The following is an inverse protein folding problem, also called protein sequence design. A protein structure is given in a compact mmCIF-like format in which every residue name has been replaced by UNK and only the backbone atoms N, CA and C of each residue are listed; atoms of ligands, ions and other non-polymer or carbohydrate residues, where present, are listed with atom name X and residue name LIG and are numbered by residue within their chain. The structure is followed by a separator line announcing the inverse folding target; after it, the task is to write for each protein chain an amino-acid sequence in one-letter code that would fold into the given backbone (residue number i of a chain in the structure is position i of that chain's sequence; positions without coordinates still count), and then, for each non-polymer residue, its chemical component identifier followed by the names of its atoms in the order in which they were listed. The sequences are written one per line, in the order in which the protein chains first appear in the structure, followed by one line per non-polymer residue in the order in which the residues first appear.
data_IF_966220551216
#
_entry.id   IF_966220551216
#
_cell.length_a   1.000
_cell.length_b   1.000
_cell.length_c   1.000
_cell.angle_alpha   90.00
_cell.angle_beta   90.00
_cell.angle_gamma   90.00
#
_symmetry.space_group_name_H-M   'P 1'
#
loop_
_entity.id
_entity.type
_entity.pdbx_description
1 polymer ?
#
# COMPACT_ATOMS: atom_id res chain seq x y z
N UNK A 1 -8.51 -16.20 6.25
CA UNK A 1 -7.89 -16.21 5.18
C UNK A 1 -7.65 -14.42 5.34
N UNK A 2 -6.61 -13.70 4.96
CA UNK A 2 -6.66 -12.21 5.43
C UNK A 2 -6.58 -11.77 3.53
N UNK A 3 -7.23 -10.91 3.82
CA UNK A 3 -7.13 -10.06 2.13
C UNK A 3 -6.58 -8.89 2.21
N UNK A 4 -6.13 -8.34 1.62
CA UNK A 4 -5.33 -6.96 1.81
C UNK A 4 -6.24 -6.27 0.40
N UNK A 5 -6.84 -5.63 1.18
CA UNK A 5 -7.82 -4.19 0.53
C UNK A 5 -7.22 -3.43 -0.08
N UNK A 6 -7.49 -2.82 -1.01
CA UNK A 6 -7.12 -1.81 -1.86
C UNK A 6 -8.46 -0.63 -2.42
N UNK A 7 -8.32 0.38 -2.12
CA UNK A 7 -9.15 1.34 -2.81
C UNK A 7 -8.60 1.89 -3.84
N UNK A 8 -9.02 2.12 -5.16
CA UNK A 8 -8.29 2.89 -5.91
C UNK A 8 -9.58 3.53 -7.03
N UNK A 9 -9.51 5.15 -7.22
CA UNK A 9 -10.60 5.97 -7.82
C UNK A 9 -12.27 5.29 -6.87
N UNK A 10 -12.51 5.29 -5.70
CA UNK A 10 -14.00 4.32 -5.51
C UNK A 10 -13.86 3.17 -5.81
N UNK A 11 -12.97 2.07 -6.27
CA UNK A 11 -13.03 0.71 -6.72
C UNK A 11 -12.44 0.23 -5.24
N UNK A 12 -12.99 -0.81 -4.67
CA UNK A 12 -12.06 -1.59 -4.30
C UNK A 12 -11.85 -3.27 -5.10
N UNK A 13 -10.37 -2.60 -4.20
CA UNK A 13 -9.93 -4.49 -4.76
C UNK A 13 -9.19 -5.02 -3.89
N UNK A 14 -9.49 -6.45 -4.14
CA UNK A 14 -8.90 -7.56 -3.14
C UNK A 14 -7.71 -8.06 -3.60
N UNK A 15 -6.89 -8.61 -2.80
CA UNK A 15 -5.75 -9.39 -2.91
C UNK A 15 -6.04 -10.23 -1.94
N UNK A 16 -5.66 -11.53 -2.09
CA UNK A 16 -5.78 -12.93 -1.63
C UNK A 16 -4.52 -12.65 -1.05
N UNK A 17 -4.24 -13.47 -0.09
CA UNK A 17 -2.91 -13.29 0.99
C UNK A 17 -1.82 -14.52 0.23
N UNK A 18 -2.28 -15.55 -0.16
CA UNK A 18 -1.83 -16.12 -1.12
C UNK A 18 -0.78 -15.76 -2.22
N UNK A 19 -1.09 -14.28 -2.68
CA UNK A 19 -0.63 -13.98 -3.59
C UNK A 19 0.69 -12.42 -3.35
N UNK A 20 0.44 -12.61 -2.37
CA UNK A 20 1.42 -11.75 -1.39
C UNK A 20 3.15 -11.33 -1.35
N UNK A 21 3.52 -12.97 -1.50
CA UNK A 21 4.58 -13.19 -2.22
C UNK A 21 5.00 -12.61 -3.53
N UNK A 22 4.45 -13.07 -4.35
CA UNK A 22 4.51 -13.02 -5.78
C UNK A 22 4.75 -11.17 -6.36
N UNK A 23 3.53 -10.51 -5.40
CA UNK A 23 3.21 -8.96 -5.21
C UNK A 23 4.49 -8.63 -5.08
N UNK A 24 5.37 -8.63 -3.88
CA UNK A 24 6.34 -8.57 -2.84
C UNK A 24 8.03 -8.12 -3.94
N UNK A 25 7.61 -9.72 -4.62
CA UNK A 25 9.27 -9.67 -5.26
C UNK A 25 8.80 -8.66 -6.16
N UNK A 26 7.48 -8.46 -6.93
CA UNK A 26 7.98 -7.41 -8.12
C UNK A 26 7.78 -6.23 -7.55
N UNK A 27 7.23 -6.05 -6.60
CA UNK A 27 7.44 -4.75 -5.66
C UNK A 27 9.25 -4.08 -5.42
N UNK A 28 10.08 -5.09 -5.10
CA UNK A 28 11.39 -5.02 -4.42
C UNK A 28 12.05 -4.69 -5.81
N UNK A 29 11.90 -5.32 -7.38
CA UNK A 29 12.15 -4.79 -8.49
C UNK A 29 12.04 -3.64 -9.03
N UNK A 30 11.33 -2.99 -8.19
CA UNK A 30 11.50 -0.88 -8.54
C UNK A 30 11.90 -0.17 -7.04
N UNK A 31 11.24 -0.78 -5.53
CA UNK A 31 12.29 -0.14 -4.68
C UNK A 31 12.21 -1.46 -3.76
N UNK A 32 13.27 -0.87 -2.81
CA UNK A 32 13.45 -1.78 -1.99
C UNK A 32 12.69 -1.38 -0.15
N UNK A 33 12.31 -2.12 0.81
CA UNK A 33 11.72 -1.79 1.61
C UNK A 33 12.28 -0.67 2.69
N UNK A 34 13.85 -0.23 2.56
CA UNK A 34 14.38 0.83 2.96
C UNK A 34 14.20 2.25 2.70
N UNK A 35 13.95 1.88 1.12
CA UNK A 35 13.34 3.04 0.21
C UNK A 35 12.21 3.69 0.52
N UNK A 36 10.95 2.68 0.54
CA UNK A 36 9.87 2.91 0.62
C UNK A 36 9.54 3.17 1.92
N UNK A 37 10.12 3.16 2.83
CA UNK A 37 10.08 3.57 4.29
C UNK A 37 9.91 5.17 4.24
N UNK A 38 11.13 5.06 3.76
CA UNK A 38 11.59 6.67 3.28
C UNK A 38 10.70 7.37 2.65
N UNK A 39 9.99 7.15 1.58
CA UNK A 39 8.86 7.93 1.44
C UNK A 39 7.32 8.70 2.23
N UNK A 40 7.55 8.54 3.47
CA UNK A 40 6.77 8.93 4.26
C UNK A 40 7.17 10.34 4.51
N UNK A 41 8.41 10.44 4.01
CA UNK A 41 9.25 11.73 4.60
C UNK A 41 9.65 12.79 3.18
N UNK A 42 10.07 11.91 2.62
CA UNK A 42 10.44 12.33 0.62
C UNK A 42 9.82 11.53 -0.54
N UNK A 43 8.16 11.30 -0.84
CA UNK A 43 7.57 10.80 -1.47
C UNK A 43 8.29 10.95 -2.84
N UNK A 44 8.16 9.66 -3.68
CA UNK A 44 8.52 9.51 -4.71
C UNK A 44 6.85 8.82 -5.29
N UNK A 45 6.57 9.47 -6.12
CA UNK A 45 4.79 9.90 -6.65
C UNK A 45 5.21 8.81 -8.09
N UNK A 46 6.28 8.77 -9.05
CA UNK A 46 6.64 7.56 -10.30
C UNK A 46 6.85 5.96 -9.32
N UNK A 47 7.37 5.95 -8.35
CA UNK A 47 8.41 4.90 -7.58
C UNK A 47 6.99 4.30 -7.06
N UNK A 48 5.92 4.93 -6.66
CA UNK A 48 4.84 4.63 -5.59
C UNK A 48 3.77 4.23 -6.53
N UNK A 49 3.36 5.23 -7.80
CA UNK A 49 2.73 4.81 -8.70
C UNK A 49 3.02 3.65 -9.62
N UNK A 50 3.87 2.99 -9.50
CA UNK A 50 4.42 1.57 -10.10
C UNK A 50 4.23 0.49 -9.08
N UNK A 51 4.70 0.98 -8.07
CA UNK A 51 4.82 -0.43 -6.98
C UNK A 51 3.13 -0.61 -6.52
N UNK A 52 2.10 0.43 -6.64
CA UNK A 52 0.90 0.38 -6.57
C UNK A 52 -0.02 -0.22 -7.58
N UNK A 53 0.27 0.29 -8.51
CA UNK A 53 -0.02 -0.30 -10.03
C UNK A 53 -0.12 -1.87 -10.28
N UNK A 54 1.20 -2.38 -9.84
CA UNK A 54 1.83 -4.26 -9.84
C UNK A 54 0.43 -4.58 -8.58
N UNK A 55 0.31 -3.89 -7.92
CA UNK A 55 -0.91 -4.00 -6.71
C UNK A 55 -2.29 -4.44 -7.13
N UNK A 56 -2.56 -3.06 -7.91
CA UNK A 56 -4.00 -3.17 -8.75
C UNK A 56 -4.03 -3.76 -9.96
N UNK A 57 -3.16 -4.22 -10.64
CA UNK A 57 -2.97 -5.64 -11.93
C UNK A 57 -3.01 -7.17 -11.15
N UNK A 58 -2.27 -7.24 -9.91
CA UNK A 58 -2.46 -8.65 -9.21
C UNK A 58 -3.70 -8.68 -8.61
N UNK A 59 -4.39 -7.99 -8.38
CA UNK A 59 -6.26 -7.48 -7.65
C UNK A 59 -6.98 -7.50 -9.28
N UNK A 60 -6.85 -7.71 -10.27
CA UNK A 60 -7.30 -7.78 -11.58
C UNK A 60 -7.78 -6.13 -11.98
N UNK A 61 -7.31 -5.41 -11.54
CA UNK A 61 -7.41 -4.09 -11.85
C UNK A 61 -6.83 -3.65 -13.68
N UNK A 62 -6.94 -3.28 -14.15
CA UNK A 62 -6.80 -2.85 -15.80
C UNK A 62 -5.97 -1.60 -15.72
N UNK A 63 -5.05 -0.80 -15.05
CA UNK A 63 -4.51 0.49 -15.27
C UNK A 63 -2.70 0.48 -15.54
N UNK A 64 -2.40 1.32 -16.44
CA UNK A 64 -1.41 1.93 -16.01
C UNK A 64 -0.78 2.49 -15.14
N UNK A 65 0.79 2.45 -14.99
CA UNK A 65 1.62 3.39 -14.31
C UNK A 65 1.26 4.86 -14.22
N UNK A 66 0.67 5.41 -15.36
CA UNK A 66 0.48 6.47 -15.66
C UNK A 66 -0.67 6.68 -15.35
N UNK A 67 -1.53 6.22 -15.63
CA UNK A 67 -2.87 6.42 -14.80
C UNK A 67 -2.90 6.59 -12.93
N UNK A 68 -2.04 5.78 -12.69
CA UNK A 68 -1.95 5.74 -11.45
C UNK A 68 -1.47 6.64 -10.64
N UNK A 69 -0.31 7.41 -11.63
CA UNK A 69 0.39 8.56 -11.05
C UNK A 69 -0.33 9.76 -10.96
N UNK A 70 -1.17 9.66 -12.16
CA UNK A 70 -1.54 11.06 -12.68
C UNK A 70 -3.28 11.03 -12.00
N UNK A 71 -3.60 10.16 -11.14
CA UNK A 71 -4.98 9.81 -10.10
C UNK A 71 -3.97 10.28 -8.65
N UNK A 72 -2.98 9.58 -8.07
CA UNK A 72 -2.27 10.24 -7.25
C UNK A 72 -1.90 11.63 -6.93
N UNK A 73 -1.23 12.08 -8.16
CA UNK A 73 -1.60 14.00 -8.45
C UNK A 73 -2.38 14.36 -8.06
N UNK A 74 -3.46 14.48 -8.85
CA UNK A 74 -4.76 15.03 -9.31
C UNK A 74 -5.20 15.03 -7.48
N UNK A 75 -5.43 13.79 -6.23
CA UNK A 75 -5.46 13.57 -4.90
C UNK A 75 -4.41 14.52 -4.16
N UNK A 76 -3.25 14.60 -4.76
CA UNK A 76 -2.26 15.40 -3.81
C UNK A 76 -2.55 17.11 -3.98
N UNK A 77 -3.42 17.13 -5.73
CA UNK A 77 -3.31 18.96 -5.71
C UNK A 77 -4.65 19.75 -4.87
N UNK A 78 -5.34 17.94 -5.12
CA UNK A 78 -6.67 18.84 -4.43
C UNK A 78 -6.82 18.95 -2.88
N UNK A 79 -5.64 18.20 -1.82
CA UNK A 79 -5.27 18.53 -0.42
C UNK A 79 -5.86 17.13 -0.44
N UNK A 80 -6.04 16.27 -0.54
CA UNK A 80 -5.72 14.70 -0.42
C UNK A 80 -4.91 13.56 -0.28
N UNK A 81 -3.58 14.67 0.72
CA UNK A 81 -2.33 13.81 0.54
C UNK A 81 -2.55 12.08 1.56
N UNK A 82 -3.80 12.06 2.08
CA UNK A 82 -4.18 10.70 2.78
C UNK A 82 -4.81 9.57 1.69
N UNK A 83 -4.66 9.67 0.44
CA UNK A 83 -4.78 8.56 -0.10
C UNK A 83 -3.11 8.18 -0.61
N UNK A 84 -2.02 8.71 -0.24
CA UNK A 84 -0.45 8.63 -0.98
C UNK A 84 0.01 7.97 -0.44
N UNK A 85 -0.55 7.88 1.33
CA UNK A 85 0.08 7.69 2.55
C UNK A 85 -0.98 6.24 3.00
N UNK A 86 -2.06 5.86 2.50
CA UNK A 86 -2.99 4.89 2.06
C UNK A 86 -2.27 3.60 1.40
N UNK A 87 -1.78 4.41 0.15
CA UNK A 87 -1.41 3.57 -1.02
C UNK A 87 0.17 3.20 -0.29
N UNK A 88 1.10 4.26 0.87
CA UNK A 88 2.36 3.47 1.35
C UNK A 88 1.98 2.74 2.03
N UNK A 89 0.74 2.56 2.98
CA UNK A 89 0.94 1.56 4.26
C UNK A 89 0.09 -0.01 3.72
N UNK A 90 -0.38 0.26 2.40
CA UNK A 90 -0.72 -1.29 1.69
C UNK A 90 0.57 -1.66 1.19
N UNK A 91 1.51 -1.11 0.80
CA UNK A 91 2.62 -1.28 0.19
C UNK A 91 3.39 -2.29 1.42
N UNK A 92 3.65 -1.42 2.52
CA UNK A 92 4.10 -2.17 3.82
C UNK A 92 3.32 -3.21 4.11
N UNK A 93 2.59 -3.49 4.05
CA UNK A 93 1.93 -4.31 4.64
C UNK A 93 1.82 -5.74 3.63
N UNK A 94 1.87 -5.37 2.24
CA UNK A 94 2.23 -6.47 1.43
C UNK A 94 3.85 -6.82 1.45
N UNK A 95 4.52 -5.69 1.45
CA UNK A 95 5.90 -6.43 1.79
C UNK A 95 6.65 -7.15 3.41
N UNK A 96 5.77 -6.70 4.35
CA UNK A 96 5.80 -7.29 5.47
C UNK A 96 4.89 -8.39 5.83
N UNK A 97 4.13 -9.10 4.93
CA UNK A 97 3.70 -10.39 5.45
C UNK A 97 4.55 -11.19 5.01
N UNK A 98 3.95 -12.17 6.50
CA UNK A 98 5.21 -13.19 6.43
C UNK A 98 6.51 -13.02 7.50
N UNK A 99 6.56 -11.03 7.89
CA UNK A 99 7.39 -10.83 8.98
C UNK A 99 6.92 -10.94 10.04
N UNK A 100 7.76 -11.86 11.10
CA UNK A 100 7.80 -11.81 12.20
C UNK A 100 7.34 -10.55 13.04
N UNK A 101 5.80 -10.60 13.13
CA UNK A 101 5.32 -9.27 14.03
C UNK A 101 5.49 -9.35 15.43
N UNK A 102 6.70 -8.49 15.61
CA UNK A 102 7.32 -7.88 17.08
C UNK A 102 5.67 -7.88 17.56
N UNK A 103 6.00 -8.74 18.85
CA UNK A 103 4.85 -8.24 19.79
C UNK A 103 5.09 -6.58 19.95
N UNK A 104 4.17 -5.37 19.83
CA UNK A 104 4.34 -4.38 19.41
C UNK A 104 2.75 -3.55 19.26
N UNK A 105 2.38 -3.77 20.96
CA UNK A 105 1.16 -2.72 21.12
C UNK A 105 0.10 -2.90 20.23
N UNK A 106 -0.94 -4.19 20.46
CA UNK A 106 -2.36 -3.74 21.16
C UNK A 106 -2.49 -3.19 22.22
N UNK A 107 -2.62 -1.71 22.05
CA UNK A 107 -3.05 -1.27 23.27
C UNK A 107 -4.82 -1.75 23.13
N UNK A 108 -4.08 -2.35 24.42
CA UNK A 108 -5.84 -3.23 25.34
C UNK A 108 -6.89 -2.10 25.33
N UNK A 109 -8.17 -2.02 25.04
CA UNK A 109 -9.32 -1.67 25.54
C UNK A 109 -9.26 -1.40 27.39
N UNK A 110 -8.93 -0.02 27.56
CA UNK A 110 -9.08 -0.02 29.03
C UNK A 110 -11.05 -0.21 29.71
N UNK A 111 -11.40 -1.25 29.99
CA UNK A 111 -12.69 -1.02 30.22
C UNK A 111 -13.05 0.32 31.53
N UNK A 112 -13.31 1.34 31.01
CA UNK A 112 -14.04 2.13 32.12
C UNK A 112 -14.76 1.54 33.45
N UNK A 113 -14.16 1.72 34.67
CA UNK A 113 -14.81 1.11 35.60
C UNK A 113 -14.57 1.75 36.88
N UNK A 114 -14.75 3.14 37.40
CA UNK A 114 -14.49 3.65 38.92
C UNK A 114 -15.38 4.81 39.04
#
# INVERSE_FOLDING_TARGET
MAEIKIIFRGEEFSIPESRAFEIGERIEDIATLPEIIGWARKPKFFKMARCFGEMLRAAGGRVTDKEVHSAMMADFESGKPAAYFGALNSLLIVLMDGAPQGKGDAEEGKPDAS
#
